data_IF_712426771718
#
_entry.id   IF_712426771718
#
_cell.length_a   1.000
_cell.length_b   1.000
_cell.length_c   1.000
_cell.angle_alpha   90.00
_cell.angle_beta   90.00
_cell.angle_gamma   90.00
#
_symmetry.space_group_name_H-M   'P 1'
#
loop_
_entity.id
_entity.type
_entity.pdbx_description
1 polymer ?
#
# COMPACT_ATOMS: atom_id res chain seq x y z
N UNK A 1 4.46 -1.08 16.34
CA UNK A 1 3.98 -1.04 14.93
C UNK A 1 3.11 -0.47 14.72
N UNK A 2 3.09 0.56 14.14
CA UNK A 2 1.67 1.18 13.59
C UNK A 2 0.64 0.23 12.75
N UNK A 3 -0.56 0.52 12.97
CA UNK A 3 -1.61 -0.72 12.62
C UNK A 3 -1.98 -0.47 11.09
N UNK A 4 -1.55 0.78 10.22
CA UNK A 4 -1.77 1.08 9.16
C UNK A 4 -0.50 0.92 8.45
N UNK A 5 0.84 0.45 8.56
CA UNK A 5 1.78 0.26 8.10
C UNK A 5 2.16 -0.95 7.84
N UNK A 6 2.40 -1.50 5.95
CA UNK A 6 2.66 -2.93 6.25
C UNK A 6 3.64 -2.92 5.42
N UNK A 7 4.78 -4.19 6.00
CA UNK A 7 5.66 -4.23 5.15
C UNK A 7 5.97 -4.86 4.32
N UNK A 8 6.97 -4.56 3.44
CA UNK A 8 6.41 -5.39 2.05
C UNK A 8 7.91 -5.52 1.51
N UNK A 9 8.39 -6.48 0.87
CA UNK A 9 9.40 -6.85 0.01
C UNK A 9 8.85 -6.36 -2.03
N UNK A 10 9.37 -5.44 -2.60
CA UNK A 10 9.38 -5.07 -3.78
C UNK A 10 10.98 -4.82 -4.54
N UNK A 11 11.13 -5.46 -5.75
CA UNK A 11 12.68 -5.58 -6.64
C UNK A 11 13.53 -6.05 -5.51
N UNK A 12 13.94 -6.73 -4.91
CA UNK A 12 14.72 -7.32 -4.09
C UNK A 12 14.89 -5.78 -2.42
N UNK A 13 13.96 -5.14 -2.55
CA UNK A 13 14.28 -4.33 -1.40
C UNK A 13 12.57 -4.30 -0.20
N UNK A 14 13.07 -3.99 1.01
CA UNK A 14 11.95 -3.90 1.91
C UNK A 14 11.65 -2.52 1.70
N UNK A 15 10.21 -2.35 1.88
CA UNK A 15 9.34 -0.96 2.04
C UNK A 15 8.33 -1.20 2.83
N UNK A 16 7.50 -0.16 3.28
CA UNK A 16 6.87 -0.27 3.75
C UNK A 16 5.69 0.75 2.98
N UNK A 17 4.00 0.20 2.74
CA UNK A 17 2.82 0.49 2.67
C UNK A 17 2.40 1.24 3.64
N UNK A 18 2.33 2.77 3.56
CA UNK A 18 1.77 3.92 4.67
C UNK A 18 0.11 3.99 4.09
N UNK A 19 -0.60 3.45 4.72
CA UNK A 19 -2.08 3.79 4.42
C UNK A 19 -2.48 5.01 4.85
N UNK A 20 -2.25 5.69 6.45
CA UNK A 20 -2.35 6.86 7.30
C UNK A 20 -1.63 8.01 6.13
N UNK A 21 -1.32 7.57 4.98
CA UNK A 21 -0.70 8.92 3.99
C UNK A 21 -1.14 9.09 2.42
N UNK A 22 -2.58 8.09 2.53
CA UNK A 22 -3.22 8.79 1.57
C UNK A 22 -3.77 9.63 0.74
N UNK A 23 -3.29 9.44 -0.71
CA UNK A 23 -3.85 10.97 -1.29
C UNK A 23 -4.12 11.08 -2.47
N UNK A 24 -5.49 11.58 -2.54
CA UNK A 24 -6.06 11.95 -4.02
C UNK A 24 -4.39 12.51 -4.97
N UNK A 25 -4.69 11.85 -6.05
CA UNK A 25 -3.22 12.50 -7.15
C UNK A 25 -3.96 12.89 -8.61
N UNK A 26 -3.62 13.42 -9.43
CA UNK A 26 -3.62 13.68 -10.76
C UNK A 26 -3.12 12.94 -11.47
N UNK A 27 -4.09 12.34 -12.28
CA UNK A 27 -3.13 11.22 -13.36
C UNK A 27 -2.43 11.59 -13.89
N UNK A 28 -1.67 12.76 -14.48
CA UNK A 28 -0.39 13.23 -15.34
C UNK A 28 0.63 13.00 -14.00
N UNK A 29 0.26 13.19 -13.18
CA UNK A 29 1.19 12.65 -11.83
C UNK A 29 2.07 11.38 -11.72
N UNK A 30 1.13 10.87 -12.68
CA UNK A 30 1.77 8.80 -12.78
C UNK A 30 2.50 8.84 -13.68
N UNK A 31 3.61 9.06 -13.92
CA UNK A 31 4.33 8.90 -14.94
C UNK A 31 4.88 7.20 -15.64
N UNK A 32 4.68 6.33 -14.85
CA UNK A 32 5.27 4.77 -15.24
C UNK A 32 4.56 3.81 -13.98
N UNK A 33 4.15 2.72 -14.94
CA UNK A 33 3.98 2.22 -13.44
C UNK A 33 5.12 0.48 -13.41
N UNK A 34 5.53 0.97 -12.17
CA UNK A 34 7.02 0.10 -12.04
C UNK A 34 6.67 -1.38 -11.87
N UNK A 35 5.22 -2.19 -11.23
CA UNK A 35 5.17 -3.43 -11.04
C UNK A 35 3.37 -3.57 -10.32
N UNK A 36 3.43 -4.36 -9.63
CA UNK A 36 3.18 -5.10 -8.90
C UNK A 36 3.41 -5.56 -7.19
N UNK A 37 2.63 -5.25 -6.60
CA UNK A 37 3.41 -5.93 -5.24
C UNK A 37 2.69 -7.84 -4.97
N UNK A 38 3.57 -7.89 -3.79
CA UNK A 38 2.87 -9.37 -4.02
C UNK A 38 1.67 -9.58 -3.59
N UNK A 39 0.70 -10.77 -3.77
CA UNK A 39 -0.70 -11.17 -3.41
C UNK A 39 -0.86 -11.03 -1.98
N UNK A 40 0.66 -11.79 -0.69
CA UNK A 40 0.61 -11.63 0.46
C UNK A 40 0.25 -9.75 1.28
N UNK A 41 0.87 -8.83 0.45
CA UNK A 41 1.11 -7.65 0.24
C UNK A 41 -0.29 -7.13 0.35
N UNK A 42 -1.00 -7.34 -0.92
CA UNK A 42 -1.93 -6.69 -1.61
C UNK A 42 -3.42 -7.47 -0.18
N UNK A 43 -3.47 -8.29 -0.23
CA UNK A 43 -4.45 -9.51 1.00
C UNK A 43 -4.23 -8.07 2.25
N UNK A 44 -3.06 -8.24 3.10
CA UNK A 44 -2.67 -7.02 4.20
C UNK A 44 -3.11 -6.01 4.04
N UNK A 45 -3.23 -5.31 2.42
CA UNK A 45 -3.61 -4.01 2.46
C UNK A 45 -4.93 -3.99 2.45
N UNK A 46 -5.68 -4.40 1.73
CA UNK A 46 -6.84 -4.89 1.66
C UNK A 46 -7.62 -4.87 2.90
N UNK A 47 -6.96 -5.80 3.85
CA UNK A 47 -7.56 -5.99 5.17
C UNK A 47 -7.69 -5.17 5.62
N UNK A 48 -6.50 -4.00 5.91
CA UNK A 48 -6.40 -3.19 6.76
C UNK A 48 -7.13 -1.97 6.28
N UNK A 49 -7.56 -1.49 5.10
CA UNK A 49 -8.38 -0.55 4.63
C UNK A 49 -9.77 -1.04 4.88
N UNK A 50 -10.21 -2.46 5.07
CA UNK A 50 -11.58 -2.78 5.97
C UNK A 50 -11.81 -2.60 6.90
N UNK A 51 -10.30 -2.71 7.79
CA UNK A 51 -10.35 -2.60 9.37
C UNK A 51 -10.40 -0.96 9.72
N UNK A 52 -10.02 -0.01 8.53
CA UNK A 52 -9.94 1.13 9.16
C UNK A 52 -11.67 1.76 8.64
N UNK A 53 -12.50 1.31 7.47
CA UNK A 53 -13.49 1.92 7.45
C UNK A 53 -14.89 1.06 7.52
N UNK A 54 -14.83 -0.17 8.29
CA UNK A 54 -15.76 -0.91 8.73
C UNK A 54 -16.23 -0.41 10.20
N UNK A 55 -15.71 0.85 10.58
CA UNK A 55 -16.09 1.54 12.17
C UNK A 55 -17.08 2.69 11.93
#
# INVERSE_FOLDING_TARGET
MLPTRIQYAFQGKKGLILLDQMRAVDKSRLIQKLGVISQSAQMKTIKCLQELFAS
#
